data_IF_282175100132
#
_entry.id   IF_282175100132
#
_cell.length_a   1.000
_cell.length_b   1.000
_cell.length_c   1.000
_cell.angle_alpha   90.00
_cell.angle_beta   90.00
_cell.angle_gamma   90.00
#
_symmetry.space_group_name_H-M   'P 1'
#
loop_
_entity.id
_entity.type
_entity.pdbx_description
1 polymer ?
#
# COMPACT_ATOMS: atom_id res chain seq x y z
N UNK A 1 -1.94 -16.70 0.99
CA UNK A 1 -2.96 -17.70 1.09
C UNK A 1 -3.05 -18.43 1.85
N UNK A 2 -1.91 -19.30 1.47
CA UNK A 2 -1.39 -20.47 2.90
C UNK A 2 -2.25 -19.99 4.19
N UNK A 3 -2.08 -19.12 4.67
CA UNK A 3 -2.35 -18.84 6.14
C UNK A 3 -3.65 -18.93 6.58
N UNK A 4 -4.53 -18.40 5.23
CA UNK A 4 -5.95 -18.37 5.66
C UNK A 4 -6.76 -19.73 5.83
N UNK A 5 -6.34 -20.88 5.28
CA UNK A 5 -6.24 -22.47 5.56
C UNK A 5 -6.08 -22.95 6.51
N UNK A 6 -5.27 -22.74 7.13
CA UNK A 6 -4.87 -22.66 8.30
C UNK A 6 -5.44 -22.14 9.81
N UNK A 7 -5.36 -22.72 10.96
CA UNK A 7 -5.51 -22.07 12.22
C UNK A 7 -4.30 -21.22 12.77
N UNK A 8 -4.69 -20.28 12.81
CA UNK A 8 -4.08 -19.42 13.86
C UNK A 8 -2.68 -20.30 15.05
N UNK A 9 -1.69 -20.45 15.27
CA UNK A 9 -0.76 -21.30 15.98
C UNK A 9 -1.67 -20.58 17.85
N UNK A 10 -1.45 -21.22 18.41
CA UNK A 10 -1.44 -20.20 20.33
C UNK A 10 -0.78 -18.79 20.46
N UNK A 11 0.13 -18.46 19.97
CA UNK A 11 1.38 -17.71 20.05
C UNK A 11 0.62 -16.51 19.59
N UNK A 12 -0.02 -16.63 18.00
CA UNK A 12 -1.04 -15.73 17.66
C UNK A 12 -1.98 -15.19 18.50
N UNK A 13 -3.10 -16.18 18.87
CA UNK A 13 -4.38 -15.77 19.51
C UNK A 13 -3.45 -15.33 20.56
N UNK A 14 -2.52 -15.22 21.71
CA UNK A 14 -2.27 -14.52 22.20
C UNK A 14 -1.98 -13.47 22.44
N UNK A 15 -1.09 -12.83 21.42
CA UNK A 15 -0.58 -11.81 20.63
C UNK A 15 -1.98 -10.89 20.18
N UNK A 16 -2.73 -11.73 19.34
CA UNK A 16 -3.80 -10.96 19.13
C UNK A 16 -5.04 -10.28 20.52
N UNK A 17 -5.06 -10.85 21.40
CA UNK A 17 -5.80 -10.51 22.76
C UNK A 17 -5.01 -9.51 23.23
N UNK A 18 -3.81 -8.65 23.11
CA UNK A 18 -3.23 -7.44 23.47
C UNK A 18 -3.61 -6.44 22.81
N UNK A 19 -3.88 -6.96 21.03
CA UNK A 19 -4.65 -5.45 20.55
C UNK A 19 -5.55 -4.82 21.22
N UNK A 20 -4.93 -3.53 20.89
CA UNK A 20 -6.08 -2.57 21.55
C UNK A 20 -7.15 -2.23 19.94
N UNK A 21 -8.69 -2.08 20.16
CA UNK A 21 -9.61 -2.49 19.91
C UNK A 21 -10.78 -1.84 20.46
N UNK A 22 -10.56 -1.05 21.07
CA UNK A 22 -11.75 -0.73 21.64
C UNK A 22 -12.70 0.79 21.29
N UNK A 23 -11.27 1.29 20.79
CA UNK A 23 -11.68 2.24 19.83
C UNK A 23 -13.02 2.23 18.42
N UNK A 24 -12.68 0.72 17.77
CA UNK A 24 -13.48 0.16 17.12
C UNK A 24 -15.34 -0.14 17.65
N UNK A 25 -14.91 -0.32 19.47
CA UNK A 25 -16.21 -0.48 19.97
C UNK A 25 -17.26 0.63 20.47
N UNK A 26 -16.62 1.78 19.75
CA UNK A 26 -16.86 2.96 20.58
C UNK A 26 -17.43 3.98 19.72
N UNK A 27 -17.50 4.11 18.12
CA UNK A 27 -17.16 4.38 17.07
C UNK A 27 -19.04 4.60 16.60
N UNK A 28 -19.45 5.66 16.34
CA UNK A 28 -20.99 6.16 16.18
C UNK A 28 -21.56 5.31 15.15
N UNK A 29 -21.06 5.20 14.10
CA UNK A 29 -20.88 3.72 13.22
C UNK A 29 -20.75 2.77 13.45
N UNK A 30 -21.93 2.47 13.90
CA UNK A 30 -22.39 0.97 14.89
C UNK A 30 -21.84 -0.10 14.17
N UNK A 31 -20.84 -0.43 14.95
CA UNK A 31 -19.79 -1.64 14.36
C UNK A 31 -20.39 -2.94 14.40
N UNK A 32 -21.60 -2.76 15.61
CA UNK A 32 -22.69 -4.22 15.71
C UNK A 32 -23.82 -3.97 15.00
N UNK A 33 -24.15 -3.18 14.19
CA UNK A 33 -24.80 -3.18 12.59
C UNK A 33 -23.84 -3.32 11.81
N UNK A 34 -22.87 -2.99 11.62
CA UNK A 34 -21.95 -3.70 10.55
C UNK A 34 -22.08 -5.10 10.62
N UNK A 35 -21.37 -5.70 11.64
CA UNK A 35 -21.70 -6.95 11.69
C UNK A 35 -22.37 -8.04 11.88
N UNK A 36 -23.60 -7.32 12.17
CA UNK A 36 -25.40 -7.82 11.90
C UNK A 36 -25.59 -7.97 10.73
N UNK A 37 -25.41 -6.74 9.60
CA UNK A 37 -25.83 -6.85 8.51
C UNK A 37 -24.29 -7.71 7.44
N UNK A 38 -23.44 -7.74 7.70
CA UNK A 38 -21.97 -7.84 6.91
C UNK A 38 -22.60 -9.40 5.92
N UNK A 39 -23.28 -10.81 6.42
CA UNK A 39 -23.57 -11.13 5.94
C UNK A 39 -24.76 -11.11 4.76
N UNK A 40 -26.01 -10.45 4.88
CA UNK A 40 -26.80 -10.16 4.06
C UNK A 40 -25.95 -9.36 2.81
N UNK A 41 -25.75 -8.28 3.71
CA UNK A 41 -24.88 -7.25 2.51
C UNK A 41 -23.77 -7.93 1.47
N UNK A 42 -22.73 -8.60 2.09
CA UNK A 42 -22.06 -9.32 1.22
C UNK A 42 -22.75 -9.94 0.42
N UNK A 43 -23.95 -10.98 0.67
CA UNK A 43 -24.73 -12.39 -0.37
C UNK A 43 -25.00 -11.02 -1.40
N UNK A 44 -25.71 -9.94 -1.35
CA UNK A 44 -26.27 -9.12 -2.08
C UNK A 44 -25.24 -7.97 -3.01
N UNK A 45 -24.21 -7.76 -2.27
CA UNK A 45 -22.81 -6.84 -2.73
C UNK A 45 -21.82 -7.87 -3.93
N UNK A 46 -21.67 -8.87 -3.10
CA UNK A 46 -20.30 -9.75 -3.98
C UNK A 46 -21.24 -10.82 -4.73
N UNK A 47 -22.47 -11.33 -4.31
CA UNK A 47 -22.90 -12.21 -5.76
C UNK A 47 -24.10 -11.98 -6.05
N UNK A 48 -25.45 -11.34 -5.33
CA UNK A 48 -26.53 -11.17 -6.19
C UNK A 48 -26.52 -10.11 -7.33
N UNK A 49 -25.75 -9.04 -6.71
CA UNK A 49 -26.02 -7.60 -7.97
C UNK A 49 -24.80 -8.05 -8.81
N UNK A 50 -23.68 -8.58 -8.81
CA UNK A 50 -22.67 -8.36 -9.58
C UNK A 50 -23.38 -9.07 -10.99
N UNK A 51 -24.19 -10.23 -10.45
CA UNK A 51 -24.88 -11.50 -11.23
C UNK A 51 -25.77 -10.98 -12.01
N UNK A 52 -26.72 -10.11 -11.34
CA UNK A 52 -27.99 -9.81 -11.70
C UNK A 52 -27.42 -8.45 -12.50
N UNK A 53 -26.85 -7.68 -12.48
CA UNK A 53 -26.54 -6.22 -13.74
C UNK A 53 -26.03 -7.07 -14.90
N UNK A 54 -25.10 -8.15 -15.41
CA UNK A 54 -25.18 -8.52 -16.29
C UNK A 54 -26.37 -8.83 -16.73
N UNK A 55 -26.96 -9.72 -16.24
CA UNK A 55 -28.10 -10.31 -16.56
C UNK A 55 -29.16 -9.57 -17.30
N UNK A 56 -29.45 -8.27 -16.14
CA UNK A 56 -30.59 -7.45 -16.19
C UNK A 56 -30.00 -6.76 -17.94
N UNK A 57 -29.11 -5.80 -17.98
CA UNK A 57 -28.61 -4.78 -18.31
C UNK A 57 -27.79 -5.58 -19.93
N UNK A 58 -27.22 -6.31 -19.94
CA UNK A 58 -26.71 -7.01 -21.75
C UNK A 58 -27.24 -8.28 -21.50
N UNK A 59 -28.49 -8.37 -20.99
CA UNK A 59 -28.82 -10.08 -21.38
C UNK A 59 -28.29 -10.98 -21.30
N UNK A 60 -26.62 -11.32 -20.39
CA UNK A 60 -25.74 -12.20 -20.28
C UNK A 60 -27.05 -13.39 -19.74
N UNK A 61 -26.51 -14.63 -19.85
CA UNK A 61 -26.79 -15.65 -19.05
C UNK A 61 -26.48 -15.49 -17.44
N UNK A 62 -27.17 -16.20 -16.44
CA UNK A 62 -27.12 -16.12 -15.38
C UNK A 62 -25.70 -16.78 -14.71
N UNK A 63 -25.80 -18.13 -15.38
CA UNK A 63 -24.02 -19.14 -15.47
C UNK A 63 -23.02 -18.48 -15.47
N UNK A 64 -23.17 -17.43 -16.89
CA UNK A 64 -22.04 -16.74 -17.34
C UNK A 64 -21.36 -15.64 -16.38
N UNK A 65 -22.47 -14.86 -16.18
CA UNK A 65 -22.58 -13.73 -15.23
C UNK A 65 -21.83 -14.02 -13.74
N UNK A 66 -22.37 -15.18 -13.67
CA UNK A 66 -21.74 -15.66 -11.95
C UNK A 66 -20.10 -15.94 -12.00
N UNK A 67 -20.22 -17.32 -13.21
CA UNK A 67 -18.62 -17.27 -12.98
C UNK A 67 -17.47 -16.30 -13.43
N UNK A 68 -17.75 -15.49 -14.61
CA UNK A 68 -17.27 -14.07 -14.83
C UNK A 68 -17.19 -12.66 -13.40
N UNK A 69 -18.28 -12.59 -13.42
CA UNK A 69 -17.99 -11.32 -12.69
C UNK A 69 -18.27 -11.70 -11.21
N UNK A 70 -18.55 -13.09 -10.95
CA UNK A 70 -18.36 -13.69 -9.26
C UNK A 70 -17.37 -13.91 -9.00
N UNK A 71 -17.42 -15.49 -9.73
CA UNK A 71 -16.25 -16.07 -9.46
C UNK A 71 -14.32 -15.90 -9.78
N UNK A 72 -14.33 -15.56 -11.28
CA UNK A 72 -13.38 -15.29 -11.13
C UNK A 72 -13.10 -13.88 -11.20
N UNK A 73 -13.77 -12.78 -10.81
CA UNK A 73 -13.50 -11.49 -10.12
C UNK A 73 -12.64 -11.99 -8.69
N UNK A 74 -13.34 -12.81 -7.93
CA UNK A 74 -13.32 -12.96 -6.65
C UNK A 74 -11.67 -13.55 -6.72
N UNK A 75 -12.09 -14.51 -7.45
CA UNK A 75 -10.25 -15.17 -7.34
C UNK A 75 -9.65 -14.57 -7.55
N UNK A 76 -9.62 -14.04 -8.79
CA UNK A 76 -8.49 -12.66 -9.24
C UNK A 76 -8.45 -11.85 -7.96
N UNK A 77 -9.06 -11.17 -7.26
CA UNK A 77 -8.83 -10.03 -6.16
C UNK A 77 -8.46 -10.74 -4.95
N UNK A 78 -8.98 -12.05 -4.87
CA UNK A 78 -8.09 -12.66 -3.47
C UNK A 78 -6.74 -13.25 -3.50
N UNK A 79 -6.09 -13.22 -4.77
CA UNK A 79 -4.66 -13.27 -6.14
C UNK A 79 -4.03 -12.08 -5.55
N UNK A 80 -4.78 -10.97 -6.15
CA UNK A 80 -3.86 -9.64 -5.96
C UNK A 80 -3.90 -9.57 -4.93
N UNK A 81 -4.64 -9.23 -3.92
CA UNK A 81 -4.66 -9.20 -2.27
C UNK A 81 -3.91 -9.83 -1.70
N UNK A 82 -3.99 -11.19 -2.19
CA UNK A 82 -3.09 -12.32 -1.05
C UNK A 82 -1.37 -12.35 -1.70
N UNK A 83 -1.34 -11.51 -2.62
CA UNK A 83 0.35 -11.60 -3.15
C UNK A 83 1.00 -10.65 -2.46
N UNK A 84 0.40 -9.04 -1.87
CA UNK A 84 1.20 -8.12 -1.59
C UNK A 84 1.75 -8.70 0.01
N UNK A 85 0.93 -9.50 0.58
CA UNK A 85 1.50 -10.39 1.79
C UNK A 85 3.26 -11.79 1.23
N UNK A 86 2.71 -11.63 -0.31
CA UNK A 86 4.34 -12.03 -0.22
C UNK A 86 5.11 -11.25 -1.16
N UNK A 87 4.69 -11.02 -2.47
CA UNK A 87 5.59 -10.05 -3.41
C UNK A 87 6.67 -8.81 -2.43
N UNK A 88 5.39 -7.92 -1.92
CA UNK A 88 5.72 -7.00 -1.34
C UNK A 88 6.36 -6.71 0.05
N UNK A 89 6.71 -8.28 0.25
CA UNK A 89 7.75 -8.44 1.24
C UNK A 89 9.37 -9.52 0.85
N UNK A 90 8.92 -9.87 -0.19
CA UNK A 90 9.94 -10.21 -1.10
C UNK A 90 10.90 -10.04 -2.00
N UNK A 91 10.28 -8.91 -2.80
CA UNK A 91 10.34 -8.37 -4.20
C UNK A 91 10.73 -7.30 -4.05
N UNK A 92 12.17 -5.90 -3.66
CA UNK A 92 12.16 -4.47 -3.60
C UNK A 92 12.59 -4.05 -2.93
N UNK A 93 12.55 -2.67 -3.13
CA UNK A 93 14.01 -2.15 -2.35
C UNK A 93 13.70 -1.88 -0.89
N UNK A 94 14.41 -1.44 -0.03
CA UNK A 94 14.15 -0.96 1.25
C UNK A 94 14.34 0.12 1.72
N UNK A 95 13.56 1.45 1.38
CA UNK A 95 14.57 2.60 1.45
C UNK A 95 14.68 3.28 2.61
N UNK A 96 13.58 2.93 3.96
CA UNK A 96 13.01 3.59 4.76
C UNK A 96 13.80 2.44 5.99
N UNK A 97 13.49 1.06 6.19
CA UNK A 97 13.99 0.36 6.90
C UNK A 97 14.63 -0.64 6.41
N UNK A 98 15.82 -1.34 6.32
CA UNK A 98 16.12 -2.53 5.74
C UNK A 98 15.99 -3.60 7.14
N UNK A 99 15.89 -3.14 7.89
CA UNK A 99 15.94 -4.71 8.96
C UNK A 99 14.08 -5.10 9.23
N UNK A 100 13.27 -4.30 8.53
CA UNK A 100 11.70 -5.36 7.85
C UNK A 100 11.92 -5.80 7.00
N UNK A 101 10.66 -6.62 6.62
CA UNK A 101 11.05 -7.78 5.66
C UNK A 101 10.44 -6.86 4.33
N UNK A 102 9.11 -5.84 4.62
CA UNK A 102 8.52 -5.38 3.51
C UNK A 102 9.14 -4.25 2.78
N UNK A 103 8.99 -4.48 1.78
CA UNK A 103 9.60 -3.70 0.36
C UNK A 103 9.03 -2.87 -0.16
N UNK A 104 10.04 -1.76 -1.07
CA UNK A 104 8.55 -1.11 -1.94
C UNK A 104 8.82 -1.85 -3.29
N UNK A 105 8.22 -1.47 -4.34
CA UNK A 105 7.94 -2.91 -5.26
C UNK A 105 7.18 -2.01 -5.96
N UNK A 106 7.36 -1.75 -7.34
CA UNK A 106 6.88 -1.19 -8.57
C UNK A 106 6.03 -2.69 -9.78
N UNK A 107 6.75 -4.29 -8.88
CA UNK A 107 5.90 -4.70 -9.27
C UNK A 107 4.65 -4.99 -8.60
N UNK A 108 4.73 -4.57 -6.97
CA UNK A 108 3.74 -4.40 -6.29
C UNK A 108 2.33 -3.24 -6.41
N UNK A 109 3.50 -2.60 -6.84
CA UNK A 109 2.36 -1.14 -7.40
C UNK A 109 1.57 -1.86 -8.28
N UNK A 110 2.02 -2.20 -9.41
CA UNK A 110 1.71 -2.37 -11.00
C UNK A 110 0.06 -3.61 -10.71
N UNK A 111 0.29 -4.87 -9.56
CA UNK A 111 -0.53 -5.23 -9.76
C UNK A 111 -1.57 -5.11 -8.95
N UNK A 112 -1.17 -4.19 -7.86
CA UNK A 112 -2.38 -3.86 -6.78
C UNK A 112 -2.98 -2.68 -7.38
N UNK A 113 -2.81 -2.11 -8.29
CA UNK A 113 -3.14 -0.71 -8.68
C UNK A 113 -2.91 0.44 -8.49
N UNK A 114 -1.30 0.17 -7.50
CA UNK A 114 -1.35 1.24 -6.86
C UNK A 114 -1.10 1.51 -5.45
N UNK A 115 -1.42 0.89 -5.05
CA UNK A 115 -1.99 1.22 -3.55
C UNK A 115 -0.87 0.15 -2.71
N UNK A 116 -0.31 -0.83 -2.92
CA UNK A 116 0.18 -1.30 -2.13
C UNK A 116 1.93 -1.76 -2.77
N UNK A 117 2.14 -0.71 -3.70
CA UNK A 117 4.06 -0.44 -4.14
C UNK A 117 4.56 -0.01 -2.88
N UNK A 118 4.37 0.56 -2.40
CA UNK A 118 4.95 1.45 -1.39
C UNK A 118 5.30 1.07 -0.07
N UNK A 119 5.40 -0.35 0.10
CA UNK A 119 4.99 -1.09 1.54
C UNK A 119 5.89 -0.78 2.54
N UNK A 120 7.21 -0.82 1.92
CA UNK A 120 8.25 0.11 3.05
C UNK A 120 8.52 1.03 3.80
N UNK A 121 7.20 1.86 3.09
CA UNK A 121 7.01 3.40 3.23
C UNK A 121 5.65 2.79 4.52
N UNK A 122 4.95 2.02 4.32
CA UNK A 122 4.08 1.59 4.39
C UNK A 122 3.89 1.17 6.23
N UNK A 123 4.64 0.24 6.42
CA UNK A 123 5.28 -0.17 7.21
C UNK A 123 6.04 0.81 8.24
N UNK A 124 6.88 1.21 7.80
CA UNK A 124 7.59 2.52 8.60
C UNK A 124 6.47 3.38 8.97
N UNK A 125 5.79 4.17 8.46
CA UNK A 125 4.80 5.19 8.95
C UNK A 125 3.37 4.62 8.64
N UNK A 126 3.11 3.86 9.91
CA UNK A 126 1.54 3.60 9.89
C UNK A 126 0.57 4.13 9.75
N UNK A 127 0.73 5.22 10.49
CA UNK A 127 0.07 6.50 10.44
C UNK A 127 -0.58 7.22 9.66
N UNK A 128 0.67 6.98 7.99
CA UNK A 128 0.40 8.01 7.23
C UNK A 128 -0.56 7.67 6.39
N UNK A 129 -2.02 8.51 6.23
CA UNK A 129 -3.08 7.95 5.12
C UNK A 129 -3.00 7.71 3.81
N UNK A 130 -1.88 8.50 3.24
CA UNK A 130 -1.81 7.84 1.93
C UNK A 130 -0.50 6.48 1.71
N UNK A 131 -0.37 5.63 2.92
CA UNK A 131 0.80 4.53 2.90
C UNK A 131 1.86 5.06 1.92
N UNK A 132 2.63 5.97 1.20
CA UNK A 132 3.41 6.45 -0.01
C UNK A 132 4.19 7.39 0.30
N UNK A 133 5.15 7.50 0.13
CA UNK A 133 6.16 9.21 0.12
C UNK A 133 5.39 10.11 -0.80
N UNK A 134 4.96 9.52 -1.94
CA UNK A 134 4.01 10.33 -3.36
C UNK A 134 2.98 10.89 -3.05
N UNK A 135 2.26 11.66 -4.39
CA UNK A 135 0.77 12.43 -3.85
C UNK A 135 0.11 11.73 -5.13
N UNK A 136 -0.97 12.06 -5.35
CA UNK A 136 -1.75 11.74 -6.33
C UNK A 136 -1.82 10.24 -6.75
N UNK A 137 -1.86 10.30 -7.99
CA UNK A 137 -1.83 8.80 -8.30
C UNK A 137 -0.82 8.16 -8.25
N UNK A 138 0.49 8.45 -8.17
CA UNK A 138 1.55 7.73 -8.10
C UNK A 138 1.61 6.63 -6.45
N UNK A 139 1.11 8.11 -5.65
CA UNK A 139 0.50 7.24 -4.17
C UNK A 139 -0.41 6.26 -4.26
N UNK A 140 -1.03 5.94 -4.78
CA UNK A 140 -2.18 4.86 -5.14
C UNK A 140 -3.96 5.34 -5.33
N UNK A 141 -4.58 4.59 -6.12
CA UNK A 141 -6.12 5.62 -6.50
C UNK A 141 -6.53 5.57 -5.45
N UNK A 142 -6.22 5.19 -3.73
CA UNK A 142 -6.98 5.21 -2.61
C UNK A 142 -6.61 6.31 -1.96
N UNK A 143 -5.35 6.84 -1.96
CA UNK A 143 -5.04 8.06 -1.60
C UNK A 143 -5.60 9.46 -2.35
N UNK A 144 -5.49 8.90 -3.46
CA UNK A 144 -6.48 10.66 -4.95
C UNK A 144 -7.72 10.48 -4.35
N UNK A 145 -8.52 9.04 -3.89
CA UNK A 145 -10.08 9.13 -3.65
C UNK A 145 -10.28 10.05 -1.69
N UNK A 146 -9.57 9.58 -1.45
CA UNK A 146 -9.53 10.54 0.10
C UNK A 146 -9.52 11.99 0.12
N UNK A 147 -8.40 12.12 -0.97
CA UNK A 147 -8.14 13.33 -1.34
C UNK A 147 -9.05 13.92 -2.13
N UNK A 148 -10.04 13.47 -3.24
CA UNK A 148 -11.48 14.48 -3.19
C UNK A 148 -12.32 14.28 -2.27
N UNK A 149 -12.47 13.17 -1.49
CA UNK A 149 -13.64 13.27 -0.72
C UNK A 149 -13.02 14.75 1.04
N UNK A 150 -11.46 15.02 0.69
CA UNK A 150 -11.49 15.77 1.13
C UNK A 150 -11.21 17.59 0.61
N UNK A 151 -11.13 17.24 -0.24
CA UNK A 151 -11.85 18.81 -0.91
C UNK A 151 -13.10 18.73 -1.32
N UNK A 152 -14.28 17.77 -0.73
CA UNK A 152 -15.60 18.17 -0.59
C UNK A 152 -15.39 18.25 0.74
N UNK A 153 -14.99 18.11 1.59
CA UNK A 153 -15.11 18.61 3.22
C UNK A 153 -15.56 17.05 3.89
N UNK A 154 -15.66 16.27 3.28
CA UNK A 154 -16.06 15.14 3.92
C UNK A 154 -14.94 14.31 4.46
N UNK A 155 -14.11 14.24 4.36
CA UNK A 155 -12.57 14.02 5.00
C UNK A 155 -11.75 14.90 5.57
N UNK A 156 -11.50 14.91 6.95
CA UNK A 156 -10.73 16.03 7.23
C UNK A 156 -9.80 14.95 8.57
N UNK A 157 -8.90 15.65 8.96
CA UNK A 157 -7.37 15.23 10.06
C UNK A 157 -6.71 14.18 9.16
N UNK A 158 -6.27 14.52 7.84
CA UNK A 158 -5.85 13.26 7.55
C UNK A 158 -4.00 13.45 7.57
N UNK A 159 -3.84 12.44 7.88
CA UNK A 159 -2.36 12.68 8.69
C UNK A 159 -0.94 12.26 7.99
N UNK A 160 0.21 13.20 7.46
CA UNK A 160 1.03 12.62 6.69
C UNK A 160 2.77 13.22 7.34
N UNK A 161 3.24 12.33 6.69
CA UNK A 161 5.04 12.19 7.33
C UNK A 161 5.28 13.28 6.38
N UNK A 162 6.12 14.33 7.49
CA UNK A 162 7.22 15.42 6.52
C UNK A 162 7.96 14.42 6.43
N UNK A 163 8.65 15.45 4.66
CA UNK A 163 10.01 14.86 4.49
C UNK A 163 11.19 15.00 5.05
N UNK A 164 11.09 15.97 5.76
CA UNK A 164 12.33 15.65 6.99
C UNK A 164 12.34 14.53 7.62
N UNK A 165 11.22 14.13 8.34
CA UNK A 165 11.07 12.81 9.37
C UNK A 165 11.77 11.25 8.19
N UNK A 166 11.04 11.69 6.92
CA UNK A 166 10.94 10.23 5.91
C UNK A 166 12.62 10.45 5.67
N UNK A 167 13.36 12.14 5.61
CA UNK A 167 14.79 12.01 5.04
C UNK A 167 15.53 11.77 6.46
N UNK A 168 15.14 11.49 7.20
CA UNK A 168 16.09 11.39 9.14
C UNK A 168 15.82 9.78 8.96
N UNK A 169 14.95 9.34 8.92
CA UNK A 169 14.44 7.86 9.28
C UNK A 169 15.31 7.41 7.96
N UNK A 170 14.99 7.27 6.12
CA UNK A 170 16.16 6.88 5.38
C UNK A 170 17.40 6.74 5.77
N UNK A 171 18.16 7.76 6.26
CA UNK A 171 19.52 7.77 6.27
C UNK A 171 19.93 6.85 7.98
N UNK A 172 18.74 7.08 9.08
CA UNK A 172 18.92 6.26 9.95
C UNK A 172 18.67 4.31 9.44
N UNK A 173 18.16 4.33 8.82
CA UNK A 173 17.73 2.79 9.00
C UNK A 173 17.47 2.10 7.34
N UNK A 174 17.08 3.38 6.33
CA UNK A 174 17.00 3.12 5.08
C UNK A 174 18.46 2.03 4.53
N UNK A 175 18.44 1.11 3.59
CA UNK A 175 19.24 1.16 2.71
C UNK A 175 19.13 1.73 1.32
N UNK A 176 20.53 2.17 2.23
CA UNK A 176 20.99 3.31 1.35
C UNK A 176 22.14 3.24 -0.34
N UNK A 177 21.78 1.56 0.06
CA UNK A 177 22.61 0.97 -1.24
C UNK A 177 22.08 1.02 -2.55
N UNK A 178 20.22 1.14 -2.58
CA UNK A 178 20.12 1.55 -4.22
C UNK A 178 20.02 2.75 -4.25
N UNK A 179 20.50 4.05 -3.62
CA UNK A 179 21.21 5.45 -4.28
C UNK A 179 22.02 5.60 -4.80
N UNK A 180 23.50 4.67 -4.57
CA UNK A 180 24.41 4.20 -4.66
C UNK A 180 24.39 4.33 -6.28
N UNK A 181 24.04 4.39 -7.28
CA UNK A 181 24.59 4.43 -8.39
C UNK A 181 24.73 6.15 -9.29
N UNK A 182 25.84 6.62 -9.18
CA UNK A 182 25.33 7.74 -9.68
C UNK A 182 27.04 8.67 -8.92
N UNK A 183 27.08 9.68 -9.28
CA UNK A 183 28.64 10.61 -9.02
C UNK A 183 29.09 10.60 -7.65
N UNK A 184 27.81 10.16 -6.52
CA UNK A 184 28.31 9.86 -5.11
C UNK A 184 28.83 8.51 -5.09
N UNK A 185 28.42 7.31 -5.48
CA UNK A 185 29.16 6.00 -5.70
C UNK A 185 30.93 6.05 -4.93
N UNK A 186 30.64 5.39 -4.21
CA UNK A 186 32.19 5.35 -3.29
C UNK A 186 33.00 4.17 -4.25
N UNK A 187 32.56 3.42 -4.91
CA UNK A 187 32.67 2.81 -6.19
C UNK A 187 33.04 3.09 -7.49
N UNK A 188 32.92 4.59 -7.62
CA UNK A 188 33.28 5.06 -8.85
C UNK A 188 34.34 5.39 -9.25
N UNK A 189 35.20 5.03 -10.18
CA UNK A 189 36.96 5.18 -10.60
C UNK A 189 37.03 6.91 -10.34
N UNK A 190 37.88 6.99 -9.63
CA UNK A 190 38.67 8.66 -10.12
C UNK A 190 38.90 9.17 -10.94
N UNK A 191 39.22 7.96 -12.24
CA UNK A 191 39.32 9.32 -12.80
C UNK A 191 38.51 9.19 -14.10
N UNK A 192 37.47 8.18 -13.86
CA UNK A 192 35.84 8.67 -14.79
C UNK A 192 35.01 10.22 -13.98
N UNK A 193 35.74 10.16 -12.36
CA UNK A 193 35.24 11.48 -12.17
C UNK A 193 36.03 12.45 -12.81
N UNK A 194 37.63 12.33 -12.98
CA UNK A 194 38.19 13.89 -13.40
C UNK A 194 37.88 14.34 -14.78
N UNK A 195 37.37 12.86 -15.53
CA UNK A 195 37.26 12.91 -16.79
C UNK A 195 35.82 13.87 -17.16
N UNK A 196 35.18 14.10 -16.32
CA UNK A 196 33.66 14.74 -16.14
C UNK A 196 33.05 15.93 -16.59
N UNK A 197 32.73 16.20 -17.34
CA UNK A 197 32.51 17.76 -17.26
C UNK A 197 31.11 17.93 -17.16
N UNK A 198 31.56 19.07 -16.01
CA UNK A 198 30.10 19.60 -15.06
C UNK A 198 29.55 21.01 -15.64
N UNK A 199 28.82 21.00 -17.24
CA UNK A 199 27.83 21.67 -17.35
C UNK A 199 27.34 23.01 -16.48
N UNK A 200 26.91 22.64 -15.25
CA UNK A 200 26.55 24.21 -14.50
C UNK A 200 26.60 22.96 -13.32
N UNK A 201 27.84 23.81 -12.79
CA UNK A 201 27.76 23.58 -10.93
C UNK A 201 27.20 24.32 -10.45
N UNK A 202 26.76 23.76 -8.85
CA UNK A 202 25.96 24.09 -7.83
C UNK A 202 26.96 25.52 -7.55
N UNK A 203 26.53 26.77 -7.45
CA UNK A 203 26.76 28.10 -6.53
C UNK A 203 27.41 27.51 -4.87
N UNK A 204 28.42 27.61 -5.03
CA UNK A 204 29.13 27.33 -3.65
C UNK A 204 28.52 28.92 -2.46
N UNK A 205 27.41 28.44 -1.99
CA UNK A 205 27.40 29.52 -1.00
C UNK A 205 28.40 29.15 0.10
N UNK A 206 28.88 30.26 -0.07
CA UNK A 206 30.07 30.86 0.92
C UNK A 206 29.39 31.33 2.56
N UNK A 207 29.83 30.26 3.05
CA UNK A 207 29.17 30.54 4.52
C UNK A 207 30.92 31.00 4.78
N UNK A 208 30.38 32.41 5.23
CA UNK A 208 31.37 33.49 6.06
C UNK A 208 31.72 32.91 7.17
#
# INVERSE_FOLDING_TARGET
MGWILVHHSQEVKEELKKVYVDDLKTDEIDTHSIFRYYIPLSILVCYILPTMIPCYFWKESVFMAFCVAVSLRFVAMLHVTGSTNSLAHMIGERPFDKNIRAADSLLAWFMTFGDEGWHNYHHVFPWDYKASEYWGYKGGICSTFVDFFARMGWAYDLKTTSADVTIKRRLRTGDLSSSIWGWEDPNMNSDDRALTQINYPQKKTQRE
#
